data_IF_401656753600
#
_entry.id   IF_401656753600
#
_cell.length_a   1.000
_cell.length_b   1.000
_cell.length_c   1.000
_cell.angle_alpha   90.00
_cell.angle_beta   90.00
_cell.angle_gamma   90.00
#
_symmetry.space_group_name_H-M   'P 1'
#
loop_
_entity.id
_entity.type
_entity.pdbx_description
1 polymer ?
#
# COMPACT_ATOMS: atom_id res chain seq x y z
N UNK A 1 -20.95 14.88 -8.64
CA UNK A 1 -20.97 13.69 -7.35
C UNK A 1 -19.43 13.10 -7.47
N UNK A 2 -19.00 13.35 -5.95
CA UNK A 2 -17.86 13.30 -5.45
C UNK A 2 -17.39 11.58 -5.19
N UNK A 3 -16.39 11.05 -5.48
CA UNK A 3 -15.83 9.97 -5.15
C UNK A 3 -15.79 9.35 -3.96
N UNK A 4 -16.23 8.31 -3.64
CA UNK A 4 -16.41 7.80 -2.72
C UNK A 4 -14.51 7.23 -2.10
N UNK A 5 -14.61 7.17 -0.63
CA UNK A 5 -13.13 6.28 -0.86
C UNK A 5 -13.74 4.70 -0.82
N UNK A 6 -12.48 3.79 -0.98
CA UNK A 6 -12.92 2.96 -1.00
C UNK A 6 -11.44 2.30 -0.72
N UNK A 7 -11.39 1.15 0.33
CA UNK A 7 -10.17 0.40 0.72
C UNK A 7 -10.50 -0.93 0.59
N UNK A 8 -9.68 -1.79 0.34
CA UNK A 8 -10.25 -3.07 -0.02
C UNK A 8 -9.19 -3.52 0.08
N UNK A 9 -8.67 -4.64 1.37
CA UNK A 9 -7.58 -5.11 1.42
C UNK A 9 -8.03 -7.20 1.16
N UNK A 10 -7.08 -8.28 1.30
CA UNK A 10 -7.13 -9.38 1.48
C UNK A 10 -5.68 -10.24 1.58
N UNK A 11 -5.84 -11.19 2.10
CA UNK A 11 -4.63 -11.74 2.49
C UNK A 11 -5.04 -13.04 1.72
N UNK A 12 -3.78 -13.33 0.98
CA UNK A 12 -3.43 -14.82 0.37
C UNK A 12 -3.15 -15.79 1.45
N UNK A 13 -2.88 -16.33 2.47
CA UNK A 13 -2.81 -16.92 3.15
C UNK A 13 -1.84 -18.19 2.77
N UNK A 14 -2.23 -18.96 1.65
CA UNK A 14 -1.27 -19.86 1.22
C UNK A 14 0.12 -19.73 0.11
N UNK A 15 -0.09 -18.19 -0.31
CA UNK A 15 0.89 -17.74 -1.08
C UNK A 15 1.62 -16.47 0.54
N UNK A 16 1.18 -16.17 0.99
CA UNK A 16 1.35 -14.89 2.20
C UNK A 16 1.87 -14.09 1.03
N UNK A 17 0.44 -13.58 0.73
CA UNK A 17 0.52 -12.00 0.08
C UNK A 17 -0.73 -11.45 0.59
N UNK A 18 -0.35 -9.94 0.61
CA UNK A 18 -1.37 -8.93 0.89
C UNK A 18 -1.65 -7.92 0.05
N UNK A 19 -2.80 -8.40 -0.20
CA UNK A 19 -3.33 -7.60 -1.60
C UNK A 19 -4.38 -6.25 -1.01
N UNK A 20 -4.03 -4.86 -1.79
CA UNK A 20 -4.42 -3.48 -0.94
C UNK A 20 -5.21 -2.65 -2.18
N UNK A 21 -6.07 -1.90 -2.13
CA UNK A 21 -6.46 -1.48 -3.51
C UNK A 21 -6.94 -0.13 -2.45
N UNK A 22 -6.52 0.85 -2.93
CA UNK A 22 -7.15 2.24 -2.89
C UNK A 22 -7.39 2.90 -3.63
N UNK A 23 -9.13 3.30 -3.36
CA UNK A 23 -9.83 4.23 -4.97
C UNK A 23 -10.34 5.21 -4.26
N UNK A 24 -10.56 6.17 -5.12
CA UNK A 24 -11.54 7.74 -4.74
C UNK A 24 -10.58 8.38 -3.65
N UNK A 25 -10.89 9.65 -2.42
CA UNK A 25 -10.61 10.53 -2.25
C UNK A 25 -10.77 10.17 -0.60
N UNK A 26 -9.24 10.14 -0.31
CA UNK A 26 -8.80 9.57 1.22
C UNK A 26 -9.02 11.02 2.09
N UNK A 27 -9.35 10.99 3.06
CA UNK A 27 -9.22 11.77 4.57
C UNK A 27 -8.29 11.45 5.39
N UNK A 28 -7.83 11.70 6.58
CA UNK A 28 -7.32 11.13 7.35
C UNK A 28 -7.81 10.09 8.31
N UNK A 29 -8.93 10.50 8.34
CA UNK A 29 -9.47 9.09 9.12
C UNK A 29 -10.09 7.81 8.06
N UNK A 30 -10.28 8.46 6.86
CA UNK A 30 -10.29 6.91 6.25
C UNK A 30 -9.14 6.38 5.83
N UNK A 31 -7.53 7.00 5.83
CA UNK A 31 -6.94 6.17 5.74
C UNK A 31 -6.50 5.77 7.26
N UNK A 32 -6.95 6.12 8.33
CA UNK A 32 -5.96 5.81 9.22
C UNK A 32 -6.93 4.07 9.93
N UNK A 33 -8.71 4.32 9.08
CA UNK A 33 -9.47 3.07 9.10
C UNK A 33 -8.50 1.97 8.16
N UNK A 34 -8.03 2.41 6.96
CA UNK A 34 -7.45 1.46 6.01
C UNK A 34 -6.04 0.85 6.84
N UNK A 35 -5.19 1.67 7.36
CA UNK A 35 -4.33 1.69 8.70
C UNK A 35 -4.36 0.37 9.52
N UNK A 36 -5.74 0.61 10.15
CA UNK A 36 -6.05 -0.08 11.33
C UNK A 36 -6.69 -1.63 10.62
N UNK A 37 -7.17 -1.36 9.32
CA UNK A 37 -7.70 -2.68 8.61
C UNK A 37 -6.31 -3.30 8.40
N UNK A 38 -5.19 -3.29 7.59
CA UNK A 38 -4.08 -3.85 7.26
C UNK A 38 -3.56 -4.27 8.64
N UNK A 39 -2.85 -3.02 9.52
CA UNK A 39 -2.46 -3.94 11.22
C UNK A 39 -2.90 -5.68 10.81
N UNK A 40 -4.44 -5.59 11.47
CA UNK A 40 -5.12 -7.08 11.41
C UNK A 40 -4.36 -8.17 10.44
N UNK A 41 -4.67 -7.47 9.24
CA UNK A 41 -4.35 -8.43 8.32
C UNK A 41 -2.83 -9.00 8.03
N UNK A 42 -2.14 -7.94 8.88
CA UNK A 42 -0.44 -8.37 8.77
C UNK A 42 -0.45 -9.30 9.87
N UNK A 43 -1.13 -9.02 10.69
CA UNK A 43 -1.14 -10.36 12.23
C UNK A 43 -1.30 -11.44 11.69
N UNK A 44 -1.42 -12.09 9.94
CA UNK A 44 -2.03 -13.38 9.68
C UNK A 44 -0.92 -13.31 8.92
N UNK A 45 0.32 -12.82 8.47
CA UNK A 45 1.25 -13.01 7.84
C UNK A 45 2.09 -13.61 8.44
N UNK A 46 3.00 -14.34 7.33
CA UNK A 46 4.35 -14.82 7.98
C UNK A 46 5.53 -13.75 7.61
N UNK A 47 6.90 -13.90 8.45
CA UNK A 47 7.98 -13.59 7.59
C UNK A 47 8.23 -13.92 6.00
N UNK A 48 8.76 -12.24 5.36
CA UNK A 48 9.10 -12.39 3.98
C UNK A 48 7.98 -12.51 2.97
N UNK A 49 7.02 -11.87 3.65
CA UNK A 49 5.14 -11.58 2.61
C UNK A 49 5.53 -10.73 1.79
N UNK A 50 4.71 -10.62 0.77
CA UNK A 50 4.38 -9.86 -0.38
C UNK A 50 3.45 -9.25 -0.10
N UNK A 51 3.19 -7.56 -0.38
CA UNK A 51 2.22 -6.96 0.01
C UNK A 51 2.33 -6.53 -1.72
N UNK A 52 1.20 -5.87 -2.36
CA UNK A 52 0.75 -5.54 -3.51
C UNK A 52 -0.26 -4.14 -3.02
N UNK A 53 0.23 -2.72 -3.02
CA UNK A 53 -0.64 -1.85 -2.92
C UNK A 53 -1.15 -1.22 -4.10
N UNK A 54 -1.99 -1.03 -4.53
CA UNK A 54 -2.79 -0.50 -6.02
C UNK A 54 -2.98 1.14 -5.36
N UNK A 55 -2.51 1.89 -5.88
CA UNK A 55 -2.98 3.47 -5.89
C UNK A 55 -3.41 4.02 -6.93
N UNK A 56 -3.79 3.12 -7.57
CA UNK A 56 -4.11 3.64 -9.19
C UNK A 56 -5.27 4.51 -9.41
N UNK A 57 -6.44 4.21 -8.80
CA UNK A 57 -7.51 4.92 -8.36
C UNK A 57 -7.88 5.92 -7.70
N UNK A 58 -6.87 6.47 -6.49
CA UNK A 58 -6.66 7.58 -6.28
C UNK A 58 -7.00 8.32 -6.59
N UNK A 59 -7.88 9.49 -5.77
CA UNK A 59 -8.44 10.37 -7.11
C UNK A 59 -7.45 11.87 -6.18
N UNK A 60 -7.65 11.72 -4.79
CA UNK A 60 -6.88 12.95 -4.35
C UNK A 60 -6.50 12.45 -2.88
N UNK A 61 -5.48 13.10 -2.34
CA UNK A 61 -5.35 12.59 -0.56
C UNK A 61 -4.75 13.90 -0.18
N UNK A 62 -5.36 14.05 1.56
CA UNK A 62 -4.70 14.87 2.17
C UNK A 62 -3.63 14.79 2.44
N UNK A 63 -2.35 15.88 2.62
CA UNK A 63 -0.87 15.24 3.59
C UNK A 63 -1.12 14.76 4.27
N UNK A 64 -1.71 14.65 5.44
CA UNK A 64 -1.98 14.49 7.09
C UNK A 64 -2.26 12.86 6.64
N UNK A 65 -3.01 12.15 5.39
CA UNK A 65 -2.98 11.00 5.29
C UNK A 65 -1.32 10.08 5.36
N UNK A 66 -0.09 10.72 5.01
CA UNK A 66 0.88 10.55 4.84
C UNK A 66 1.42 9.78 6.72
N UNK A 67 0.88 10.55 7.61
CA UNK A 67 1.08 10.12 8.63
C UNK A 67 0.56 8.27 8.98
N UNK A 68 -0.63 8.55 8.27
CA UNK A 68 -1.21 6.62 8.39
C UNK A 68 -0.22 5.65 7.63
N UNK A 69 -0.09 6.13 6.39
CA UNK A 69 0.39 5.65 5.27
C UNK A 69 1.85 5.08 5.58
N UNK A 70 2.54 6.39 6.75
CA UNK A 70 3.72 5.71 7.16
C UNK A 70 3.90 4.74 8.43
N UNK A 71 2.42 5.12 9.14
CA UNK A 71 2.16 3.80 10.17
C UNK A 71 2.41 2.21 9.14
N UNK A 72 1.32 2.27 8.13
CA UNK A 72 1.53 1.34 7.42
C UNK A 72 2.44 0.55 6.93
N UNK A 73 3.84 1.53 6.64
CA UNK A 73 5.37 1.20 5.90
C UNK A 73 5.87 0.36 7.08
N UNK A 74 5.82 1.28 8.56
CA UNK A 74 6.37 0.72 9.58
C UNK A 74 5.65 -0.62 10.19
N UNK A 75 4.61 -1.22 9.62
CA UNK A 75 3.81 -1.98 10.07
C UNK A 75 4.06 -3.46 9.48
N UNK A 76 4.71 -2.86 8.24
CA UNK A 76 4.98 -3.72 7.31
C UNK A 76 6.40 -4.11 7.69
N UNK A 77 7.19 -3.19 7.74
CA UNK A 77 8.65 -3.67 7.98
C UNK A 77 8.83 -4.66 9.42
N UNK A 78 7.64 -4.19 10.84
CA UNK A 78 7.87 -5.12 11.54
C UNK A 78 7.45 -6.63 11.60
N UNK A 79 6.28 -6.16 10.66
CA UNK A 79 6.22 -8.05 10.29
C UNK A 79 7.05 -8.73 9.16
N UNK A 80 8.34 -7.91 8.72
CA UNK A 80 9.52 -8.16 8.20
C UNK A 80 8.83 -9.00 6.55
N UNK A 81 8.31 -7.93 6.03
CA UNK A 81 7.99 -7.57 4.71
C UNK A 81 9.44 -8.53 3.76
N UNK A 82 8.82 -9.34 2.89
CA UNK A 82 10.17 -9.29 1.71
C UNK A 82 9.89 -8.35 0.32
N UNK A 83 8.82 -8.23 -0.10
CA UNK A 83 8.95 -7.42 -1.33
C UNK A 83 7.17 -6.80 -1.02
N UNK A 84 7.27 -5.69 -1.57
CA UNK A 84 6.45 -4.66 -1.98
C UNK A 84 5.79 -4.28 -3.64
N UNK A 85 5.19 -4.57 -3.89
CA UNK A 85 4.65 -4.37 -5.06
C UNK A 85 3.90 -3.38 -5.43
N UNK A 86 3.79 -2.48 -6.30
CA UNK A 86 2.67 -1.16 -5.97
C UNK A 86 2.53 -0.38 -7.57
N UNK A 87 1.39 0.09 -7.47
CA UNK A 87 0.64 0.88 -8.27
C UNK A 87 0.79 2.40 -8.07
N UNK A 88 1.12 3.07 -8.67
CA UNK A 88 0.89 4.82 -8.16
C UNK A 88 -0.07 5.98 -8.67
N UNK A 89 -0.41 6.61 -8.19
CA UNK A 89 -1.67 7.43 -8.95
C UNK A 89 -0.88 8.00 -10.23
N UNK A 90 -1.88 8.53 -10.65
CA UNK A 90 -1.35 9.42 -12.22
C UNK A 90 -0.56 10.33 -12.04
N UNK A 91 0.04 10.61 -12.82
CA UNK A 91 1.46 11.46 -12.75
C UNK A 91 0.79 12.64 -11.94
N UNK A 92 1.97 14.05 -11.71
CA UNK A 92 1.77 14.89 -10.28
C UNK A 92 1.03 14.05 -9.40
N UNK A 93 0.37 13.22 -8.84
CA UNK A 93 0.03 12.73 -7.71
C UNK A 93 1.01 12.01 -6.82
N UNK A 94 1.86 11.42 -7.49
CA UNK A 94 2.93 10.17 -7.07
C UNK A 94 3.85 10.39 -6.26
N UNK A 95 4.42 11.54 -6.49
CA UNK A 95 5.77 12.27 -6.03
C UNK A 95 5.69 11.82 -4.23
N UNK A 96 4.43 12.34 -4.07
CA UNK A 96 4.63 12.30 -2.04
C UNK A 96 4.16 11.32 -1.59
N UNK A 97 3.93 9.83 -2.55
CA UNK A 97 4.04 8.73 -1.85
C UNK A 97 5.54 7.78 -2.28
N UNK A 98 5.82 8.26 -3.57
CA UNK A 98 6.92 7.73 -3.96
C UNK A 98 8.62 8.34 -3.15
N UNK A 99 8.65 9.53 -3.14
CA UNK A 99 9.43 10.32 -1.98
C UNK A 99 9.47 9.39 -0.58
N UNK A 100 8.22 9.61 -0.38
CA UNK A 100 8.20 8.83 1.09
C UNK A 100 8.58 7.30 1.21
N UNK A 101 8.15 6.61 0.25
CA UNK A 101 8.80 5.34 0.34
C UNK A 101 10.35 5.09 0.37
N UNK A 102 10.64 6.33 -0.72
CA UNK A 102 12.39 6.12 -0.61
C UNK A 102 13.13 6.54 0.40
N UNK A 103 12.66 7.38 1.13
CA UNK A 103 13.17 7.89 2.47
C UNK A 103 12.89 6.83 3.74
N UNK A 104 11.53 6.41 3.72
CA UNK A 104 11.12 5.28 4.75
C UNK A 104 11.93 4.21 4.91
N UNK A 105 11.77 3.07 3.58
CA UNK A 105 12.84 2.14 3.37
C UNK A 105 14.29 2.15 3.12
N UNK A 106 14.57 3.34 2.47
CA UNK A 106 16.01 3.35 2.29
C UNK A 106 16.74 2.49 1.66
N UNK A 107 16.09 1.35 0.78
CA UNK A 107 16.76 0.37 0.02
C UNK A 107 16.35 -0.27 1.07
N UNK A 108 16.37 -0.71 2.11
CA UNK A 108 16.16 -2.05 2.97
C UNK A 108 15.32 -2.63 2.54
N UNK A 109 14.30 -2.63 2.16
CA UNK A 109 13.18 -3.50 1.78
C UNK A 109 13.08 -3.20 -0.12
N UNK A 110 12.79 -4.58 -0.30
CA UNK A 110 12.83 -4.52 -1.65
C UNK A 110 11.20 -4.07 -2.24
N UNK A 111 11.44 -2.91 -3.45
CA UNK A 111 10.10 -1.87 -3.59
C UNK A 111 9.58 -2.01 -5.03
N UNK A 112 9.01 -1.84 -6.24
CA UNK A 112 8.60 -2.38 -7.22
C UNK A 112 7.62 -1.60 -7.78
N UNK A 113 7.60 -0.77 -8.63
CA UNK A 113 6.11 -0.09 -9.26
C UNK A 113 6.04 -0.29 -10.30
N UNK A 114 5.24 -0.69 -10.75
CA UNK A 114 4.51 -1.29 -11.86
C UNK A 114 3.29 -0.69 -12.36
N UNK A 115 2.38 -0.60 -13.73
CA UNK A 115 1.79 0.06 -14.01
C UNK A 115 0.29 -0.93 -14.45
N UNK A 116 0.24 -1.84 -14.35
CA UNK A 116 -0.88 -2.47 -14.25
C UNK A 116 -0.62 -3.65 -13.34
N UNK A 117 -2.26 -4.39 -13.09
CA UNK A 117 -2.66 -5.06 -11.91
C UNK A 117 -1.75 -6.42 -12.81
N UNK A 118 -1.68 -6.82 -13.62
CA UNK A 118 -0.83 -8.06 -14.80
C UNK A 118 0.26 -8.07 -14.38
N UNK A 119 0.84 -6.77 -14.56
CA UNK A 119 2.36 -6.61 -14.15
C UNK A 119 2.81 -7.02 -12.95
N UNK A 120 2.02 -6.74 -11.78
CA UNK A 120 2.01 -6.80 -10.27
C UNK A 120 1.76 -7.99 -10.28
N UNK A 121 1.15 -8.91 -10.45
CA UNK A 121 0.81 -10.80 -10.49
C UNK A 121 1.69 -11.17 -11.02
N UNK A 122 2.60 -10.52 -11.80
CA UNK A 122 3.89 -11.46 -12.35
C UNK A 122 5.09 -11.56 -11.40
N UNK A 123 5.22 -9.95 -11.02
CA UNK A 123 6.12 -9.94 -10.35
C UNK A 123 6.13 -10.64 -8.81
N UNK A 124 4.88 -11.01 -8.52
CA UNK A 124 4.28 -11.73 -7.13
C UNK A 124 4.19 -13.06 -7.51
N UNK A 125 4.77 -13.69 -8.26
CA UNK A 125 4.77 -15.04 -8.51
C UNK A 125 3.62 -15.70 -8.79
#
# INVERSE_FOLDING_TARGET
>A
MMAEEVFDAVIDPARNIVRARFAGNFTPASMQSAADQIETLLAQTNPGFSIFADFSHVAAMDLDCFRSLTRMMDLCRAHEVGLIVRILPAKGRDIGINLLSAVHYRGKVKTVTVDTVAEAERVLG
#
